data_IF_079548827878
#
_entry.id   IF_079548827878
#
_cell.length_a   1.000
_cell.length_b   1.000
_cell.length_c   1.000
_cell.angle_alpha   90.00
_cell.angle_beta   90.00
_cell.angle_gamma   90.00
#
_symmetry.space_group_name_H-M   'P 1'
#
loop_
_entity.id
_entity.type
_entity.pdbx_description
1 polymer ?
#
# COMPACT_ATOMS: atom_id res chain seq x y z
N UNK A 1 1.87 18.26 20.07
CA UNK A 1 0.51 18.08 20.07
C UNK A 1 -0.51 18.09 18.94
N UNK A 2 -0.71 19.03 18.11
CA UNK A 2 -1.89 18.92 17.29
C UNK A 2 -1.59 17.88 15.91
N UNK A 3 -0.59 17.59 15.75
CA UNK A 3 -0.52 17.12 14.81
C UNK A 3 -0.83 15.43 14.81
N UNK A 4 -0.74 15.42 16.27
CA UNK A 4 -0.93 13.67 16.41
C UNK A 4 -2.07 13.68 16.69
N UNK A 5 -2.88 14.48 17.66
CA UNK A 5 -4.40 14.32 17.75
C UNK A 5 -5.03 14.42 16.19
N UNK A 6 -4.46 15.34 15.42
CA UNK A 6 -5.12 15.43 14.11
C UNK A 6 -4.80 13.83 13.38
N UNK A 7 -3.85 13.34 13.43
CA UNK A 7 -3.92 11.88 12.64
C UNK A 7 -4.67 10.98 13.12
N UNK A 8 -4.84 10.99 14.27
CA UNK A 8 -5.41 10.27 15.17
C UNK A 8 -6.55 10.02 14.79
N UNK A 9 -7.18 11.77 14.58
CA UNK A 9 -9.07 12.00 14.42
C UNK A 9 -9.21 11.30 13.14
N UNK A 10 -8.01 11.67 12.28
CA UNK A 10 -8.08 10.89 10.77
C UNK A 10 -7.93 9.66 10.56
N UNK A 11 -7.36 8.85 11.04
CA UNK A 11 -7.70 7.21 11.48
C UNK A 11 -8.81 6.85 12.38
N UNK A 12 -8.85 7.82 13.08
CA UNK A 12 -10.24 7.18 13.92
C UNK A 12 -11.80 7.66 13.04
N UNK A 13 -12.05 8.52 12.17
CA UNK A 13 -12.79 9.00 10.95
C UNK A 13 -13.07 7.96 9.99
N UNK A 14 -11.59 7.83 9.33
CA UNK A 14 -11.77 6.86 8.24
C UNK A 14 -11.95 5.48 8.54
N UNK A 15 -11.81 4.97 9.91
CA UNK A 15 -11.93 3.40 10.50
C UNK A 15 -13.51 3.50 10.28
N UNK A 16 -13.98 4.48 11.01
CA UNK A 16 -15.77 4.80 11.59
C UNK A 16 -16.24 4.56 10.28
N UNK A 17 -15.91 5.54 9.13
CA UNK A 17 -16.74 5.62 7.66
C UNK A 17 -16.64 4.36 7.02
N UNK A 18 -15.36 3.37 6.86
CA UNK A 18 -15.14 2.02 6.18
C UNK A 18 -15.54 1.38 7.19
N UNK A 19 -16.46 1.40 8.15
CA UNK A 19 -16.94 0.29 9.08
C UNK A 19 -18.47 0.70 8.98
N UNK A 20 -18.90 2.10 9.38
CA UNK A 20 -20.29 1.95 9.18
C UNK A 20 -21.04 1.95 7.57
N UNK A 21 -20.16 2.63 6.65
CA UNK A 21 -20.58 2.43 4.74
C UNK A 21 -20.05 0.36 4.78
N UNK A 22 -19.12 0.26 4.60
CA UNK A 22 -18.76 -1.23 3.86
C UNK A 22 -19.01 -2.15 4.75
N UNK A 23 -19.50 -2.07 6.20
CA UNK A 23 -19.50 -3.40 7.17
C UNK A 23 -21.31 -3.23 7.52
N UNK A 24 -21.45 -2.18 8.18
CA UNK A 24 -22.73 -2.09 8.61
C UNK A 24 -23.63 -1.94 7.66
N UNK A 25 -23.88 -0.94 6.41
CA UNK A 25 -24.92 -0.67 5.58
C UNK A 25 -24.71 -1.92 4.58
N UNK A 26 -23.76 -2.38 4.05
CA UNK A 26 -23.66 -3.26 3.47
C UNK A 26 -24.17 -4.80 4.13
N UNK A 27 -23.71 -5.46 4.81
CA UNK A 27 -23.66 -6.62 5.39
C UNK A 27 -24.98 -6.37 6.64
N UNK A 28 -25.20 -5.62 7.60
CA UNK A 28 -25.91 -5.93 9.05
C UNK A 28 -27.31 -4.76 8.74
N UNK A 29 -27.21 -3.46 7.75
CA UNK A 29 -28.57 -3.00 7.49
C UNK A 29 -28.17 -2.29 6.03
N UNK A 30 -28.78 -2.72 4.98
CA UNK A 30 -28.93 -1.93 3.45
C UNK A 30 -29.67 -0.85 3.42
N UNK A 31 -30.51 -0.89 4.42
CA UNK A 31 -31.47 0.63 3.91
C UNK A 31 -31.22 1.42 5.36
N UNK A 32 -30.24 1.33 5.96
CA UNK A 32 -29.80 2.12 7.45
C UNK A 32 -29.59 3.96 6.38
N UNK A 33 -30.38 4.79 6.69
CA UNK A 33 -30.43 6.12 6.60
C UNK A 33 -28.59 6.77 7.30
N UNK A 34 -28.41 7.99 6.19
CA UNK A 34 -27.12 8.86 7.00
C UNK A 34 -26.92 8.88 8.03
N UNK A 35 -28.30 8.90 8.87
CA UNK A 35 -28.23 9.64 10.05
C UNK A 35 -27.60 8.38 10.77
N UNK A 36 -28.08 7.25 10.66
CA UNK A 36 -28.36 5.87 11.44
C UNK A 36 -26.84 5.34 11.33
N UNK A 37 -26.10 5.67 9.93
CA UNK A 37 -25.12 5.73 9.67
C UNK A 37 -24.06 6.69 10.56
N UNK A 38 -23.95 7.81 10.92
CA UNK A 38 -22.93 8.89 11.75
C UNK A 38 -23.08 8.12 12.54
N UNK A 39 -24.50 8.00 13.59
CA UNK A 39 -24.79 7.33 14.89
C UNK A 39 -23.90 6.06 15.56
N UNK A 40 -24.26 4.88 14.47
CA UNK A 40 -23.09 3.91 14.58
C UNK A 40 -21.81 4.02 14.59
N UNK A 41 -21.57 5.35 13.60
CA UNK A 41 -20.05 5.79 13.42
C UNK A 41 -19.46 6.52 15.00
N UNK A 42 -20.09 7.19 15.21
CA UNK A 42 -20.10 7.72 16.54
C UNK A 42 -19.32 6.19 17.84
N UNK A 43 -20.45 5.87 17.70
CA UNK A 43 -20.27 4.36 18.69
C UNK A 43 -18.94 3.68 18.42
N UNK A 44 -19.11 3.19 17.22
CA UNK A 44 -17.40 2.34 16.67
C UNK A 44 -16.37 3.39 16.96
N UNK A 45 -16.19 4.55 16.60
CA UNK A 45 -15.24 5.39 17.17
C UNK A 45 -15.18 5.83 18.57
N UNK A 46 -15.93 6.28 19.32
CA UNK A 46 -15.84 5.88 20.54
C UNK A 46 -15.38 4.38 21.53
N UNK A 47 -15.63 3.48 20.89
CA UNK A 47 -14.96 2.24 21.14
C UNK A 47 -13.68 2.02 20.61
N UNK A 48 -13.08 2.45 19.51
CA UNK A 48 -12.06 1.77 19.07
C UNK A 48 -11.05 3.30 19.76
N UNK A 49 -11.49 4.08 20.36
CA UNK A 49 -10.44 5.76 21.06
C UNK A 49 -10.57 4.27 22.69
N UNK A 50 -11.18 4.07 23.05
CA UNK A 50 -11.03 3.49 24.50
C UNK A 50 -10.22 2.32 24.25
N UNK A 51 -10.30 1.79 23.01
CA UNK A 51 -9.48 0.25 23.10
C UNK A 51 -7.94 0.84 22.44
N UNK A 52 -8.06 1.96 21.97
CA UNK A 52 -6.67 2.71 21.67
C UNK A 52 -5.85 3.36 22.91
N UNK A 53 -6.48 3.46 23.54
CA UNK A 53 -6.30 4.18 24.75
C UNK A 53 -5.83 3.00 25.93
N UNK A 54 -6.20 1.48 25.93
CA UNK A 54 -6.04 0.64 26.78
C UNK A 54 -4.77 0.14 26.15
N UNK A 55 -5.06 0.04 25.10
CA UNK A 55 -3.89 -0.99 24.08
C UNK A 55 -2.61 -0.02 24.20
N UNK A 56 -2.40 1.53 24.30
CA UNK A 56 -1.59 2.52 23.96
C UNK A 56 -0.14 2.32 25.13
N UNK A 57 -0.24 1.72 26.42
CA UNK A 57 0.22 1.75 27.56
C UNK A 57 1.19 0.44 27.30
N UNK A 58 0.60 -0.71 26.44
CA UNK A 58 1.21 -2.03 26.73
C UNK A 58 2.16 -2.10 25.74
N UNK A 59 1.82 -1.35 24.29
CA UNK A 59 2.80 -0.84 23.52
C UNK A 59 4.39 0.13 23.58
N UNK A 60 4.26 1.14 24.75
CA UNK A 60 4.91 2.00 25.14
C UNK A 60 6.31 1.69 25.43
N UNK A 61 6.17 0.32 25.84
CA UNK A 61 7.65 -0.14 26.08
C UNK A 61 8.22 -0.97 25.37
N UNK A 62 7.96 -0.75 24.26
CA UNK A 62 8.45 -1.63 22.99
C UNK A 62 9.98 -1.83 22.52
N UNK A 63 10.67 -3.16 23.34
CA UNK A 63 11.90 -3.29 23.02
C UNK A 63 12.79 -2.64 22.05
N UNK A 64 12.76 -2.62 20.90
CA UNK A 64 13.24 -2.19 19.69
C UNK A 64 12.43 -1.13 19.12
N UNK A 65 11.51 -0.21 20.00
CA UNK A 65 10.93 1.14 19.77
C UNK A 65 9.71 0.58 18.74
N UNK A 66 8.67 1.47 19.05
CA UNK A 66 7.14 2.04 18.27
C UNK A 66 6.85 1.78 17.13
N UNK A 67 8.11 2.54 16.34
CA UNK A 67 7.93 2.60 14.47
C UNK A 67 8.43 1.15 14.08
N UNK A 68 9.53 0.28 14.91
CA UNK A 68 9.92 -1.30 14.12
C UNK A 68 8.16 -2.30 15.05
N UNK A 69 7.98 -2.16 15.74
CA UNK A 69 6.49 -2.66 16.00
C UNK A 69 5.39 -2.58 15.70
N UNK A 70 5.21 -1.17 14.70
CA UNK A 70 4.50 -0.83 13.85
C UNK A 70 4.59 -1.61 12.58
N UNK A 71 5.60 -1.30 12.09
CA UNK A 71 6.07 -1.57 10.69
C UNK A 71 5.96 -3.21 10.92
N UNK A 72 6.23 -4.27 11.92
CA UNK A 72 6.14 -5.67 12.06
C UNK A 72 4.52 -6.10 11.74
N UNK A 73 3.83 -5.41 12.49
CA UNK A 73 2.03 -5.81 12.60
C UNK A 73 1.55 -5.12 11.39
N UNK A 74 2.40 -4.13 10.87
CA UNK A 74 1.75 -3.56 8.93
C UNK A 74 1.91 -4.60 8.36
N UNK A 75 3.09 -5.43 8.71
CA UNK A 75 3.44 -6.44 8.03
C UNK A 75 2.78 -7.67 7.79
N UNK A 76 1.61 -8.12 8.66
CA UNK A 76 0.62 -8.66 8.99
C UNK A 76 -0.14 -8.41 7.71
N UNK A 77 -0.52 -7.45 6.99
CA UNK A 77 -1.65 -7.14 6.32
C UNK A 77 -1.31 -6.98 4.84
N UNK A 78 0.31 -6.03 5.08
CA UNK A 78 0.68 -5.61 3.84
C UNK A 78 0.83 -6.66 2.94
N UNK A 79 1.47 -7.72 3.19
CA UNK A 79 1.68 -8.69 2.41
C UNK A 79 0.63 -9.62 1.26
N UNK A 80 -0.33 -9.54 2.24
CA UNK A 80 -1.55 -10.79 1.70
C UNK A 80 -2.42 -9.73 1.08
N UNK A 81 -2.87 -7.99 1.10
CA UNK A 81 -3.17 -7.03 0.90
C UNK A 81 -2.32 -6.93 -0.60
N UNK A 82 -1.49 -6.43 -0.53
CA UNK A 82 -0.85 -6.26 -1.91
C UNK A 82 -0.96 -7.66 -2.82
N UNK A 83 -0.68 -8.75 -2.25
CA UNK A 83 -0.56 -10.25 -3.42
C UNK A 83 -1.86 -10.01 -4.03
N UNK A 84 -3.10 -10.26 -3.09
CA UNK A 84 -4.55 -10.20 -3.24
C UNK A 84 -4.88 -8.71 -4.93
N UNK A 85 -4.21 -7.73 -4.57
CA UNK A 85 -4.32 -6.54 -5.32
C UNK A 85 -3.05 -6.53 -6.78
N UNK A 86 -2.21 -7.06 -6.35
CA UNK A 86 -1.50 -7.54 -7.63
C UNK A 86 -2.14 -8.43 -8.94
N UNK A 87 -2.66 -9.89 -7.98
CA UNK A 87 -3.11 -10.85 -8.92
C UNK A 87 -4.41 -10.03 -9.67
N UNK A 88 -5.24 -9.71 -8.46
CA UNK A 88 -6.76 -9.04 -8.96
C UNK A 88 -6.40 -8.16 -10.21
N UNK A 89 -5.19 -7.09 -10.36
CA UNK A 89 -4.77 -6.31 -11.41
C UNK A 89 -4.18 -6.86 -12.64
N UNK A 90 -3.30 -8.56 -12.45
CA UNK A 90 -2.74 -8.71 -13.44
C UNK A 90 -2.89 -10.08 -13.93
N UNK A 91 -4.12 -10.14 -13.74
CA UNK A 91 -4.58 -11.98 -14.09
C UNK A 91 -6.48 -11.81 -13.71
N UNK A 92 -6.95 -11.94 -15.24
CA UNK A 92 -8.33 -12.14 -15.22
C UNK A 92 -9.50 -13.39 -15.09
N UNK A 93 -8.88 -14.15 -14.49
CA UNK A 93 -9.48 -15.63 -13.93
C UNK A 93 -9.07 -16.30 -12.65
N UNK A 94 -8.72 -15.27 -11.95
CA UNK A 94 -8.05 -15.66 -10.54
C UNK A 94 -9.52 -15.82 -9.58
N UNK A 95 -10.38 -16.69 -9.26
CA UNK A 95 -11.65 -16.53 -8.27
C UNK A 95 -11.41 -15.60 -7.09
N UNK A 96 -12.79 -15.36 -6.68
CA UNK A 96 -12.67 -14.25 -5.44
C UNK A 96 -12.67 -15.12 -4.09
N UNK A 97 -13.03 -16.49 -4.13
CA UNK A 97 -12.22 -17.51 -3.24
C UNK A 97 -10.63 -17.55 -3.48
N UNK A 98 -10.09 -17.53 -4.30
CA UNK A 98 -8.66 -17.53 -3.53
C UNK A 98 -7.64 -16.35 -3.42
N UNK A 99 -8.57 -15.15 -3.44
CA UNK A 99 -8.45 -13.98 -2.93
C UNK A 99 -8.62 -13.88 -1.24
N UNK A 100 -10.21 -14.62 -1.23
CA UNK A 100 -10.07 -14.46 0.47
C UNK A 100 -9.18 -15.99 0.85
N UNK A 101 -9.01 -16.68 0.23
CA UNK A 101 -7.93 -17.90 1.38
C UNK A 101 -6.36 -17.06 1.52
N UNK A 102 -6.17 -16.88 0.09
CA UNK A 102 -4.87 -16.12 0.09
C UNK A 102 -4.75 -14.93 1.13
N UNK A 103 -5.62 -13.75 1.86
CA UNK A 103 -5.93 -13.08 2.80
C UNK A 103 -5.85 -13.83 3.73
N UNK A 104 -6.36 -14.63 4.35
CA UNK A 104 -6.60 -15.48 5.56
C UNK A 104 -4.98 -16.25 5.72
N UNK A 105 -4.65 -17.13 4.93
CA UNK A 105 -3.45 -17.92 4.40
C UNK A 105 -2.26 -17.01 4.88
N UNK A 106 -1.75 -15.62 4.15
CA UNK A 106 -0.85 -14.76 4.25
C UNK A 106 -0.89 -13.84 5.51
N UNK A 107 -2.12 -13.53 6.03
CA UNK A 107 -1.91 -13.30 7.49
C UNK A 107 -1.60 -14.72 8.51
N UNK A 108 -1.99 -15.43 8.42
CA UNK A 108 -1.69 -16.61 9.14
C UNK A 108 -0.42 -17.08 9.07
N UNK A 109 0.17 -17.04 7.68
CA UNK A 109 1.62 -17.45 7.68
C UNK A 109 2.03 -16.74 8.45
N UNK A 110 2.17 -15.01 7.78
CA UNK A 110 3.03 -13.94 8.82
C UNK A 110 2.61 -14.44 10.05
N UNK A 111 1.76 -14.54 10.97
CA UNK A 111 1.59 -14.76 12.48
C UNK A 111 2.39 -15.99 12.47
N UNK A 112 2.21 -17.05 12.14
CA UNK A 112 2.88 -17.97 12.60
C UNK A 112 4.49 -18.33 12.36
N UNK A 113 4.88 -18.02 11.17
CA UNK A 113 6.31 -17.83 10.88
C UNK A 113 6.89 -16.96 11.81
N UNK A 114 6.21 -15.98 12.09
CA UNK A 114 7.15 -14.41 13.19
C UNK A 114 6.77 -14.39 14.10
N UNK A 115 5.77 -14.68 14.96
CA UNK A 115 5.20 -15.17 16.66
C UNK A 115 5.12 -16.35 16.92
N UNK A 116 4.55 -17.26 16.16
CA UNK A 116 4.91 -19.02 16.83
C UNK A 116 6.51 -19.38 16.68
N UNK A 117 6.39 -19.75 15.44
CA UNK A 117 7.56 -20.45 14.95
C UNK A 117 9.62 -19.38 15.16
N UNK A 118 8.81 -18.37 15.24
CA UNK A 118 10.13 -17.27 15.35
C UNK A 118 11.16 -17.88 14.50
N UNK A 119 10.77 -17.17 12.83
CA UNK A 119 11.99 -17.98 11.96
C UNK A 119 13.00 -16.58 12.27
N UNK A 120 14.59 -17.03 12.18
CA UNK A 120 15.42 -15.85 12.24
C UNK A 120 15.73 -15.29 11.04
N UNK A 121 14.76 -14.63 11.06
CA UNK A 121 14.99 -13.55 9.52
C UNK A 121 14.30 -12.18 9.56
N UNK A 122 14.81 -10.76 9.18
CA UNK A 122 14.43 -9.84 9.13
C UNK A 122 12.85 -9.36 8.83
N UNK A 123 12.24 -8.84 9.09
CA UNK A 123 10.59 -8.90 9.20
C UNK A 123 10.21 -8.58 7.88
N UNK A 124 11.38 -7.91 7.07
CA UNK A 124 11.11 -7.35 5.47
C UNK A 124 11.30 -8.77 4.02
N UNK A 125 12.14 -9.43 4.83
CA UNK A 125 12.57 -10.46 4.17
C UNK A 125 11.68 -11.68 4.31
N UNK A 126 10.80 -11.90 5.29
CA UNK A 126 9.82 -12.25 5.76
C UNK A 126 8.90 -12.06 4.98
N UNK A 127 8.38 -10.70 5.15
CA UNK A 127 7.45 -10.23 4.32
C UNK A 127 7.40 -10.53 2.79
N UNK A 128 8.61 -10.42 1.96
CA UNK A 128 9.16 -10.33 1.16
C UNK A 128 8.63 -12.37 0.29
N UNK A 129 9.79 -12.80 0.98
CA UNK A 129 9.17 -14.33 0.93
C UNK A 129 7.61 -14.54 0.83
N UNK A 130 7.06 -13.93 2.23
CA UNK A 130 5.22 -14.41 2.09
C UNK A 130 4.46 -14.00 0.90
N UNK A 131 4.53 -12.74 0.60
CA UNK A 131 4.25 -12.59 -0.35
C UNK A 131 4.21 -13.02 -1.77
N UNK A 132 5.32 -13.64 -2.38
CA UNK A 132 5.99 -14.32 -3.17
C UNK A 132 4.85 -15.92 -3.14
N UNK A 133 5.16 -16.28 -2.01
CA UNK A 133 4.40 -17.44 -2.06
C UNK A 133 2.90 -17.35 -1.83
N UNK A 134 2.49 -16.49 -1.00
CA UNK A 134 1.05 -16.01 -1.28
C UNK A 134 0.67 -15.80 -2.43
N UNK A 135 0.91 -15.17 -3.66
CA UNK A 135 0.84 -15.06 -5.11
C UNK A 135 0.88 -15.99 -5.78
N UNK A 136 1.64 -17.09 -5.23
CA UNK A 136 2.14 -18.74 -5.73
C UNK A 136 0.69 -19.20 -5.69
N UNK A 137 0.53 -19.61 -4.47
CA UNK A 137 -1.04 -20.23 -3.67
C UNK A 137 -1.96 -19.34 -4.49
N UNK A 138 -2.12 -18.12 -4.60
CA UNK A 138 -3.48 -17.72 -5.56
C UNK A 138 -3.80 -18.20 -6.66
N UNK A 139 -2.40 -17.84 -7.37
CA UNK A 139 -2.22 -18.59 -9.25
C UNK A 139 -2.68 -19.66 -9.34
N UNK A 140 -1.88 -21.23 -8.23
CA UNK A 140 -2.05 -22.39 -7.78
C UNK A 140 -3.66 -22.39 -8.31
N UNK A 141 -4.04 -21.97 -6.97
CA UNK A 141 -5.74 -22.12 -6.79
C UNK A 141 -6.45 -21.62 -8.26
N UNK A 142 -6.14 -19.79 -8.96
CA UNK A 142 -6.81 -19.52 -9.86
C UNK A 142 -6.42 -20.89 -11.16
N UNK A 143 -5.24 -21.12 -11.33
CA UNK A 143 -4.98 -22.74 -12.52
C UNK A 143 -6.20 -23.53 -12.13
N UNK A 144 -6.30 -24.33 -10.97
CA UNK A 144 -7.37 -25.11 -10.11
C UNK A 144 -8.80 -24.96 -10.38
N UNK A 145 -8.92 -23.63 -10.14
CA UNK A 145 -10.64 -23.53 -10.38
C UNK A 145 -10.54 -21.85 -10.50
N UNK A 146 -10.33 -21.94 -11.97
CA UNK A 146 -10.16 -20.90 -13.11
C UNK A 146 -12.25 -20.60 -13.06
N UNK A 147 -12.09 -19.01 -12.90
CA UNK A 147 -13.58 -18.17 -13.34
C UNK A 147 -14.17 -19.08 -14.91
N UNK A 148 -15.24 -19.38 -14.87
CA UNK A 148 -15.91 -19.60 -15.79
C UNK A 148 -15.57 -18.75 -17.25
N UNK A 149 -15.67 -17.39 -16.62
CA UNK A 149 -15.90 -16.05 -17.82
C UNK A 149 -14.36 -15.30 -16.94
N UNK A 150 -14.11 -14.85 -17.64
CA UNK A 150 -12.58 -13.89 -17.45
C UNK A 150 -13.09 -12.27 -17.21
N UNK A 151 -13.02 -11.52 -15.98
CA UNK A 151 -13.47 -10.47 -15.74
C UNK A 151 -13.33 -9.44 -16.60
N UNK A 152 -14.38 -8.79 -17.22
CA UNK A 152 -14.30 -7.68 -17.70
C UNK A 152 -14.21 -6.32 -17.48
N UNK A 153 -13.03 -5.71 -17.55
CA UNK A 153 -12.85 -4.26 -17.38
C UNK A 153 -13.68 -3.36 -18.08
N UNK A 154 -14.92 -3.06 -17.35
CA UNK A 154 -15.85 -2.25 -17.78
C UNK A 154 -14.85 -0.49 -17.71
N UNK A 155 -14.51 0.04 -18.45
CA UNK A 155 -13.91 1.23 -18.12
C UNK A 155 -15.14 2.58 -17.88
N UNK A 156 -14.86 2.89 -16.90
CA UNK A 156 -16.26 3.27 -16.91
C UNK A 156 -16.26 5.22 -17.52
N UNK A 157 -15.10 5.41 -17.93
CA UNK A 157 -14.74 6.52 -18.51
C UNK A 157 -15.39 7.61 -17.62
N UNK A 158 -15.40 7.71 -16.14
CA UNK A 158 -15.42 8.71 -15.11
C UNK A 158 -14.32 9.70 -14.93
N UNK A 159 -13.32 9.24 -14.60
CA UNK A 159 -11.95 10.02 -14.84
C UNK A 159 -11.58 9.78 -15.50
N UNK A 160 -10.19 11.15 -15.60
CA UNK A 160 -9.50 10.96 -16.77
C UNK A 160 -8.14 10.19 -16.77
N UNK A 161 -7.79 9.25 -17.59
CA UNK A 161 -6.69 8.56 -17.33
C UNK A 161 -5.43 8.68 -17.88
N UNK A 162 -5.48 9.84 -18.86
CA UNK A 162 -4.51 10.63 -19.43
C UNK A 162 -3.24 10.98 -18.56
N UNK A 163 -2.05 10.39 -18.75
CA UNK A 163 -1.09 11.02 -17.85
C UNK A 163 -0.70 12.85 -17.69
N UNK A 164 -0.62 13.18 -16.23
CA UNK A 164 -0.03 14.42 -16.54
C UNK A 164 0.85 14.26 -17.43
N UNK A 165 0.95 15.50 -18.33
CA UNK A 165 2.50 16.37 -19.17
C UNK A 165 3.58 16.22 -18.39
N UNK A 166 3.74 16.36 -17.68
CA UNK A 166 4.65 16.40 -16.81
C UNK A 166 4.93 14.99 -16.02
N UNK A 167 4.81 14.06 -16.21
CA UNK A 167 4.73 12.94 -15.10
C UNK A 167 6.16 12.03 -15.51
N UNK A 168 6.37 12.16 -16.90
CA UNK A 168 7.69 11.42 -17.09
C UNK A 168 8.74 12.58 -16.44
N UNK A 169 8.76 13.85 -16.56
CA UNK A 169 9.86 14.30 -16.28
C UNK A 169 10.44 15.04 -14.79
N UNK A 170 8.72 14.65 -13.97
CA UNK A 170 9.40 14.83 -12.41
C UNK A 170 9.52 13.14 -11.81
N UNK A 171 9.36 12.24 -12.78
CA UNK A 171 9.69 11.10 -11.81
C UNK A 171 10.93 10.93 -12.00
N UNK A 172 11.46 11.32 -13.65
CA UNK A 172 13.12 11.01 -13.67
C UNK A 172 13.72 11.95 -12.65
N UNK A 173 13.33 13.37 -12.14
CA UNK A 173 13.75 14.08 -11.34
C UNK A 173 13.80 13.47 -9.95
N UNK A 174 13.08 12.51 -9.66
CA UNK A 174 12.32 11.92 -8.64
C UNK A 174 13.86 10.75 -8.28
N UNK A 175 13.71 9.88 -9.54
CA UNK A 175 14.51 8.92 -9.47
C UNK A 175 16.14 8.97 -9.28
N UNK A 176 16.16 10.82 -9.77
CA UNK A 176 17.39 10.72 -9.72
C UNK A 176 17.79 10.93 -8.42
N UNK A 177 16.77 12.17 -7.33
CA UNK A 177 17.11 12.98 -6.33
C UNK A 177 17.23 11.51 -5.25
N UNK A 178 16.90 10.28 -6.15
CA UNK A 178 16.56 8.75 -5.13
C UNK A 178 17.84 8.33 -5.00
N UNK A 179 18.72 8.02 -6.46
CA UNK A 179 19.89 7.26 -6.43
C UNK A 179 21.01 8.27 -5.82
N UNK A 180 20.95 9.51 -6.15
CA UNK A 180 21.44 10.27 -5.45
C UNK A 180 22.29 9.86 -3.83
N UNK A 181 21.21 10.00 -3.28
CA UNK A 181 21.08 9.68 -2.01
C UNK A 181 22.11 8.25 -1.68
N UNK A 182 21.90 7.51 -2.07
CA UNK A 182 22.54 5.95 -1.99
C UNK A 182 23.64 6.53 -2.38
N UNK A 183 24.48 7.05 -3.83
CA UNK A 183 25.92 7.40 -4.18
C UNK A 183 26.57 8.02 -3.03
N UNK A 184 25.87 9.13 -2.55
CA UNK A 184 26.82 10.12 -1.86
C UNK A 184 26.80 8.98 -0.19
N UNK A 185 25.83 8.15 0.21
CA UNK A 185 26.60 7.66 1.43
C UNK A 185 26.93 6.59 1.66
N UNK A 186 27.53 6.15 -0.07
CA UNK A 186 28.21 4.92 0.16
C UNK A 186 29.39 5.48 0.08
N UNK A 187 30.34 4.63 0.62
CA UNK A 187 31.76 4.27 0.93
C UNK A 187 32.56 3.53 -0.39
N UNK A 188 33.77 4.21 -0.90
CA UNK A 188 34.10 3.28 -1.85
C UNK A 188 33.56 3.53 -3.38
N UNK A 189 32.85 4.38 -3.62
CA UNK A 189 31.83 4.25 -5.49
C UNK A 189 33.27 4.21 -6.36
N UNK A 190 33.15 3.60 -6.95
CA UNK A 190 33.71 3.31 -8.34
C UNK A 190 33.68 4.35 -9.05
N UNK A 191 34.80 5.14 -9.81
CA UNK A 191 34.82 6.11 -10.36
C UNK A 191 33.88 6.71 -11.82
N UNK A 192 33.38 5.00 -11.79
CA UNK A 192 32.58 4.68 -13.07
C UNK A 192 31.53 5.02 -12.90
N UNK A 193 30.61 5.12 -11.70
CA UNK A 193 29.84 5.06 -11.08
C UNK A 193 29.00 7.02 -11.13
N UNK A 194 30.47 7.72 -10.63
CA UNK A 194 30.52 9.02 -10.59
C UNK A 194 30.29 9.48 -12.25
N UNK A 195 30.77 8.91 -12.97
CA UNK A 195 30.59 9.40 -14.84
C UNK A 195 29.32 9.18 -15.13
N UNK A 196 28.58 8.16 -14.47
CA UNK A 196 27.48 7.84 -14.93
C UNK A 196 26.42 8.48 -14.19
N UNK A 197 26.29 9.15 -12.85
CA UNK A 197 25.56 9.61 -12.08
C UNK A 197 25.31 11.01 -13.00
N UNK A 198 26.72 11.88 -13.00
CA UNK A 198 27.22 13.11 -13.75
C UNK A 198 26.02 13.14 -15.05
N UNK A 199 26.33 11.98 -16.09
CA UNK A 199 25.73 11.79 -17.35
C UNK A 199 23.99 11.47 -17.47
N UNK A 200 23.57 10.71 -16.50
CA UNK A 200 22.29 10.76 -15.94
C UNK A 200 21.68 11.81 -15.19
N UNK A 201 22.30 12.59 -14.39
CA UNK A 201 21.84 13.78 -13.90
C UNK A 201 21.86 15.01 -15.34
N UNK A 202 22.68 14.65 -15.81
CA UNK A 202 22.29 15.88 -17.41
C UNK A 202 21.09 15.56 -18.27
N UNK A 203 21.44 14.82 -18.59
CA UNK A 203 20.03 13.89 -19.11
C UNK A 203 18.61 14.25 -18.41
N UNK A 204 18.69 14.01 -17.32
CA UNK A 204 17.67 14.20 -16.80
C UNK A 204 17.36 15.70 -16.54
N UNK A 205 17.70 16.64 -16.21
CA UNK A 205 17.79 18.21 -16.64
C UNK A 205 17.43 18.69 -17.78
N UNK A 206 18.21 17.93 -18.59
CA UNK A 206 18.04 18.24 -20.20
C UNK A 206 16.41 18.06 -20.78
N UNK A 207 15.90 16.93 -20.05
CA UNK A 207 14.65 16.37 -20.30
C UNK A 207 13.66 17.47 -20.03
N UNK A 208 13.65 17.73 -18.64
CA UNK A 208 12.95 17.99 -17.48
C UNK A 208 13.10 20.06 -18.73
N UNK A 209 13.73 20.29 -19.25
CA UNK A 209 13.53 21.45 -19.68
C UNK A 209 13.21 21.49 -20.88
N UNK A 210 13.22 20.10 -21.74
CA UNK A 210 12.85 19.80 -23.31
C UNK A 210 11.43 19.71 -22.64
N UNK A 211 10.72 19.25 -21.55
CA UNK A 211 9.28 18.80 -21.30
C UNK A 211 8.69 20.00 -21.32
N UNK A 212 9.20 21.05 -20.24
CA UNK A 212 8.58 22.26 -20.03
C UNK A 212 8.50 23.10 -21.19
N UNK A 213 9.59 23.08 -21.78
CA UNK A 213 9.56 24.01 -23.36
C UNK A 213 8.32 23.46 -24.45
N UNK A 214 8.30 21.90 -24.67
CA UNK A 214 7.29 21.16 -25.36
C UNK A 214 6.08 21.82 -24.92
N UNK A 215 5.70 21.52 -23.45
CA UNK A 215 4.01 21.99 -22.88
C UNK A 215 3.75 23.26 -22.80
N UNK A 216 4.85 24.17 -22.45
CA UNK A 216 4.80 25.43 -22.87
C UNK A 216 4.10 25.65 -24.51
N UNK A 217 4.61 25.24 -25.56
CA UNK A 217 4.68 25.55 -27.03
C UNK A 217 3.35 25.41 -27.29
N UNK A 218 2.61 23.89 -26.29
CA UNK A 218 1.50 23.47 -26.55
C UNK A 218 0.05 24.02 -26.19
N UNK A 219 0.40 25.20 -25.10
CA UNK A 219 -0.64 25.60 -24.70
C UNK A 219 -0.77 27.17 -25.84
N UNK A 220 0.31 27.44 -26.60
CA UNK A 220 0.40 28.68 -26.92
C UNK A 220 -0.51 28.19 -28.56
N UNK A 221 -0.59 27.17 -28.89
CA UNK A 221 -1.41 27.09 -30.28
C UNK A 221 -2.71 26.24 -29.60
#
# INVERSE_FOLDING_TARGET
MGAVLSTFNSALNSSVTLFSRNVYKTQINPNASDMKLVSVGKWVGTGLAIMAMIVAPLVANAPDGLFFLIQELQGIFNAPILSVVVVGLLTKRVPAVAAKFGLVFGMAAYILCKFVIKVDIHFFHLITILFVVNVAVMLIIGRIVPMETPYNEEYTKQVDIQPWAYAKAVSLVITFVSISMYIFMAKNVLPVVWIGYYCFGAATVLYFIYSFVKQRNQQFK
#
